data_IF_333986180413
#
_entry.id   IF_333986180413
#
_cell.length_a   1.000
_cell.length_b   1.000
_cell.length_c   1.000
_cell.angle_alpha   90.00
_cell.angle_beta   90.00
_cell.angle_gamma   90.00
#
_symmetry.space_group_name_H-M   'P 1'
#
loop_
_entity.id
_entity.type
_entity.pdbx_description
1 polymer ?
#
# COMPACT_ATOMS: atom_id res chain seq x y z
N UNK A 1 16.88 1.39 -18.97
CA UNK A 1 16.05 1.73 -18.15
C UNK A 1 15.95 0.07 -17.33
N UNK A 2 16.62 0.12 -16.18
CA UNK A 2 16.98 -0.97 -15.52
C UNK A 2 16.25 -2.05 -15.18
N UNK A 3 15.94 -3.12 -15.67
CA UNK A 3 15.35 -4.20 -15.16
C UNK A 3 14.88 -4.86 -13.67
N UNK A 4 15.72 -4.05 -13.03
CA UNK A 4 15.46 -4.11 -10.99
C UNK A 4 14.19 -2.90 -10.63
N UNK A 5 14.02 -1.78 -11.82
CA UNK A 5 13.14 -1.08 -11.34
C UNK A 5 11.91 -1.97 -11.16
N UNK A 6 11.43 -1.94 -12.29
CA UNK A 6 10.44 -2.80 -12.33
C UNK A 6 9.99 -4.16 -11.28
N UNK A 7 10.60 -4.62 -11.10
CA UNK A 7 10.53 -5.27 -10.13
C UNK A 7 10.16 -5.28 -9.04
N UNK A 8 11.07 -3.92 -8.04
CA UNK A 8 10.98 -3.37 -7.20
C UNK A 8 9.40 -2.63 -7.07
N UNK A 9 9.35 -1.72 -8.12
CA UNK A 9 7.81 -1.08 -8.20
C UNK A 9 6.86 -2.41 -8.23
N UNK A 10 6.84 -3.11 -9.13
CA UNK A 10 6.00 -4.37 -8.63
C UNK A 10 5.48 -4.87 -7.37
N UNK A 11 6.54 -5.25 -6.59
CA UNK A 11 6.26 -4.93 -5.03
C UNK A 11 6.28 -4.58 -4.22
N UNK A 12 6.34 -3.43 -4.60
CA UNK A 12 5.54 -2.61 -3.54
C UNK A 12 4.13 -1.73 -4.19
N UNK A 13 3.50 -1.62 -5.39
CA UNK A 13 2.34 -2.30 -5.69
C UNK A 13 1.05 -3.47 -4.60
N UNK A 14 2.26 -4.47 -5.38
CA UNK A 14 1.81 -5.88 -3.98
C UNK A 14 1.38 -5.30 -3.10
N UNK A 15 2.57 -4.88 -2.28
CA UNK A 15 2.41 -4.65 -0.98
C UNK A 15 0.90 -3.76 -0.64
N UNK A 16 0.59 -2.81 -1.48
CA UNK A 16 0.13 -1.46 -1.19
C UNK A 16 -1.48 -2.80 -1.10
N UNK A 17 -1.64 -3.25 -2.06
CA UNK A 17 -2.95 -3.75 -2.42
C UNK A 17 -3.24 -4.92 -1.00
N UNK A 18 -2.08 -5.61 -0.89
CA UNK A 18 -2.59 -6.40 0.73
C UNK A 18 -2.43 -5.55 1.47
N UNK A 19 -2.16 -4.31 1.38
CA UNK A 19 -2.05 -3.54 3.20
C UNK A 19 -3.56 -3.38 2.85
N UNK A 20 -4.32 -3.05 1.83
CA UNK A 20 -5.44 -2.17 2.13
C UNK A 20 -6.56 -3.49 1.97
N UNK A 21 -6.70 -4.73 1.59
CA UNK A 21 -7.01 -5.64 1.79
C UNK A 21 -7.38 -6.43 3.26
N UNK A 22 -5.66 -6.25 3.88
CA UNK A 22 -5.90 -6.75 5.33
C UNK A 22 -6.50 -5.31 5.92
N UNK A 23 -6.68 -4.31 5.77
CA UNK A 23 -7.70 -3.29 6.50
C UNK A 23 -9.42 -3.53 6.06
N UNK A 24 -9.48 -4.89 5.07
CA UNK A 24 -10.94 -4.76 4.48
C UNK A 24 -11.20 -3.71 3.65
N UNK A 25 -10.06 -2.71 2.88
CA UNK A 25 -10.64 -1.97 1.40
C UNK A 25 -10.12 -2.79 0.53
N UNK A 26 -11.10 -3.20 -0.15
CA UNK A 26 -10.61 -3.34 -1.74
C UNK A 26 -10.13 -2.45 -2.45
N UNK A 27 -8.90 -3.08 -3.12
CA UNK A 27 -8.10 -2.18 -3.99
C UNK A 27 -8.48 -1.81 -5.09
N UNK A 28 -9.47 -2.85 -5.98
CA UNK A 28 -10.20 -2.42 -7.37
C UNK A 28 -11.06 -1.45 -7.04
N UNK A 29 -11.90 -1.46 -5.97
CA UNK A 29 -12.93 -0.47 -5.52
C UNK A 29 -12.34 1.16 -4.86
N UNK A 30 -11.20 1.25 -3.71
CA UNK A 30 -10.67 1.68 -3.99
C UNK A 30 -10.42 2.69 -4.93
N UNK A 31 -9.61 2.57 -5.92
CA UNK A 31 -9.23 2.66 -7.11
C UNK A 31 -10.19 3.17 -8.37
N UNK A 32 -11.50 2.70 -8.18
CA UNK A 32 -12.73 3.77 -8.49
C UNK A 32 -13.15 4.02 -8.10
N UNK A 33 -13.63 4.34 -6.51
CA UNK A 33 -14.07 5.72 -5.80
C UNK A 33 -13.09 6.48 -5.39
N UNK A 34 -12.12 6.65 -5.38
CA UNK A 34 -11.44 7.88 -5.08
C UNK A 34 -9.77 7.68 -5.54
N UNK A 35 -10.35 7.85 -7.41
CA UNK A 35 -8.99 7.91 -8.06
C UNK A 35 -8.03 8.59 -8.06
N UNK A 36 -8.44 9.96 -7.27
CA UNK A 36 -6.97 11.09 -7.06
C UNK A 36 -6.25 10.17 -6.33
N UNK A 37 -7.05 9.91 -4.94
CA UNK A 37 -5.94 9.63 -3.39
C UNK A 37 -5.39 8.34 -4.31
N UNK A 38 -6.27 7.03 -4.86
CA UNK A 38 -4.91 5.92 -5.12
C UNK A 38 -4.15 6.54 -6.10
N UNK A 39 -4.59 7.54 -7.03
CA UNK A 39 -2.96 7.17 -7.63
C UNK A 39 -2.01 8.47 -6.86
N UNK A 40 -2.34 9.13 -5.98
CA UNK A 40 -1.28 9.38 -4.93
C UNK A 40 -0.61 8.22 -4.21
N UNK A 41 -1.53 7.37 -3.78
CA UNK A 41 -0.84 6.35 -2.60
C UNK A 41 -0.44 5.72 -3.58
N UNK A 42 -0.43 5.33 -4.82
CA UNK A 42 0.75 4.84 -5.60
C UNK A 42 1.84 5.28 -5.73
N UNK A 43 1.99 6.34 -6.36
CA UNK A 43 3.16 6.91 -6.62
C UNK A 43 3.82 6.98 -5.34
N UNK A 44 3.33 7.68 -4.32
CA UNK A 44 3.91 7.42 -2.69
C UNK A 44 4.51 6.10 -2.34
N UNK A 45 3.71 5.00 -2.67
CA UNK A 45 4.30 3.33 -2.72
C UNK A 45 5.61 2.96 -3.46
N UNK A 46 5.46 3.68 -4.61
CA UNK A 46 6.50 3.32 -6.30
C UNK A 46 8.23 3.92 -5.24
N UNK A 47 7.94 5.47 -4.76
CA UNK A 47 8.85 6.38 -3.94
C UNK A 47 9.43 5.54 -2.78
N UNK A 48 8.57 5.08 -1.77
CA UNK A 48 8.84 5.03 -0.63
C UNK A 48 10.05 3.68 -0.30
N UNK A 49 11.07 4.53 0.38
CA UNK A 49 11.84 3.47 1.10
C UNK A 49 11.92 2.87 1.70
N UNK A 50 10.29 2.39 2.55
CA UNK A 50 10.12 1.41 3.78
C UNK A 50 9.35 0.09 2.56
N UNK A 51 9.72 0.15 1.57
CA UNK A 51 9.51 -0.91 1.30
C UNK A 51 9.34 -2.57 1.33
N UNK A 52 11.08 -2.70 1.92
CA UNK A 52 11.12 -4.11 2.57
C UNK A 52 10.71 -4.21 3.85
N UNK A 53 10.85 -3.07 5.01
CA UNK A 53 10.01 -3.22 6.05
C UNK A 53 8.22 -3.51 5.68
N UNK A 54 7.73 -3.06 4.94
CA UNK A 54 6.18 -3.13 4.74
C UNK A 54 6.52 -4.33 4.43
N UNK A 55 6.80 -5.21 3.62
CA UNK A 55 6.81 -6.66 3.15
C UNK A 55 6.78 -7.14 4.44
N UNK A 56 7.77 -6.93 5.16
CA UNK A 56 8.23 -7.97 6.15
C UNK A 56 7.21 -8.02 7.18
N UNK A 57 6.78 -6.78 7.61
CA UNK A 57 5.38 -6.56 7.99
C UNK A 57 4.04 -7.36 8.09
N UNK A 58 3.93 -6.91 6.38
CA UNK A 58 2.87 -7.58 5.91
C UNK A 58 2.91 -9.18 5.62
N UNK A 59 4.12 -9.72 6.22
CA UNK A 59 4.06 -11.38 6.15
C UNK A 59 3.82 -11.80 7.87
N UNK A 60 4.28 -10.74 8.36
CA UNK A 60 3.79 -11.15 9.73
C UNK A 60 2.74 -10.66 10.62
N UNK A 61 1.55 -10.12 9.81
CA UNK A 61 0.01 -9.38 10.15
C UNK A 61 -0.90 -9.97 9.22
N UNK A 62 -2.02 -10.72 10.24
CA UNK A 62 -3.34 -11.19 9.52
C UNK A 62 -4.21 -10.20 8.94
N UNK A 63 -5.09 -10.84 8.70
CA UNK A 63 -6.16 -10.41 7.86
C UNK A 63 -6.90 -8.90 9.31
N UNK A 64 -7.68 -8.01 9.26
CA UNK A 64 -8.14 -7.71 9.92
C UNK A 64 -7.68 -6.62 11.06
N UNK A 65 -6.68 -6.08 9.98
CA UNK A 65 -5.87 -4.78 10.80
C UNK A 65 -6.27 -3.38 11.04
N UNK A 66 -6.84 -2.89 12.27
CA UNK A 66 -7.17 -1.70 12.81
C UNK A 66 -6.83 -0.49 12.18
N UNK A 67 -5.47 -0.35 12.19
CA UNK A 67 -4.51 0.80 12.20
C UNK A 67 -3.49 0.10 10.96
N UNK A 68 -3.33 1.76 10.10
CA UNK A 68 -1.54 0.87 9.26
C UNK A 68 -0.88 1.69 10.06
N UNK A 69 0.31 1.04 9.93
CA UNK A 69 1.63 1.00 10.51
C UNK A 69 2.36 2.70 10.56
N UNK A 70 2.67 2.92 11.89
CA UNK A 70 3.29 4.42 12.08
C UNK A 70 4.55 4.77 10.63
N UNK A 71 4.73 3.92 10.25
CA UNK A 71 6.14 3.90 9.42
C UNK A 71 5.51 4.36 7.96
N UNK A 72 3.94 3.62 7.74
CA UNK A 72 3.67 4.02 6.57
C UNK A 72 3.26 4.95 6.15
N UNK A 73 3.89 6.33 4.58
CA UNK A 73 3.60 7.29 4.48
C UNK A 73 1.98 7.54 4.17
N UNK A 74 1.51 6.29 3.99
CA UNK A 74 0.09 6.35 3.48
C UNK A 74 -0.86 6.30 4.31
N UNK A 75 -0.82 5.77 5.31
CA UNK A 75 -1.92 5.61 7.10
C UNK A 75 -2.96 6.79 7.34
N UNK A 76 -2.35 7.98 7.29
CA UNK A 76 -3.83 9.02 6.85
C UNK A 76 -4.54 9.29 5.67
N UNK A 77 -4.18 8.64 4.39
CA UNK A 77 -5.06 8.40 3.61
C UNK A 77 -5.56 7.46 3.83
N UNK A 78 -5.23 5.98 3.83
CA UNK A 78 -6.10 4.46 4.33
C UNK A 78 -7.03 5.10 5.07
N UNK A 79 -6.93 5.64 6.73
CA UNK A 79 -7.53 5.54 7.61
C UNK A 79 -9.01 6.84 7.15
N UNK A 80 -8.60 7.78 6.05
CA UNK A 80 -9.62 8.65 5.72
C UNK A 80 -10.46 8.19 4.83
N UNK A 81 -10.57 6.36 4.53
CA UNK A 81 -11.25 5.97 3.58
C UNK A 81 -12.19 4.66 4.04
N UNK A 82 -12.33 4.76 5.60
CA UNK A 82 -13.07 4.18 6.13
C UNK A 82 -14.62 4.54 6.98
#
# INVERSE_FOLDING_TARGET
>A
MSTHYCKSADRKLANMSLMLTRRGIDPAEFAREVPAVAARAIMTCQQCAAGDVCRDWLARTGPGIERVPAFCPNALRFEAVT
#
